data_IF_521963187821
#
_entry.id   IF_521963187821
#
_cell.length_a   1.000
_cell.length_b   1.000
_cell.length_c   1.000
_cell.angle_alpha   90.00
_cell.angle_beta   90.00
_cell.angle_gamma   90.00
#
_symmetry.space_group_name_H-M   'P 1'
#
loop_
_entity.id
_entity.type
_entity.pdbx_description
1 polymer ?
#
# COMPACT_ATOMS: atom_id res chain seq x y z
N UNK A 1 -9.34 -3.29 32.35
CA UNK A 1 -9.49 -1.85 32.13
C UNK A 1 -8.93 -1.95 30.85
N UNK A 2 -9.90 -2.41 29.44
CA UNK A 2 -8.95 -2.58 27.81
C UNK A 2 -8.46 -2.11 27.97
N UNK A 3 -7.44 -1.97 26.76
CA UNK A 3 -7.20 -0.58 26.39
C UNK A 3 -8.16 -0.82 24.97
N UNK A 4 -8.79 0.51 24.50
CA UNK A 4 -9.35 0.46 23.28
C UNK A 4 -8.45 1.18 22.46
N UNK A 5 -7.69 -0.33 21.34
CA UNK A 5 -6.48 0.23 20.57
C UNK A 5 -7.35 1.34 19.29
N UNK A 6 -7.07 2.46 18.97
CA UNK A 6 -7.88 3.64 18.13
C UNK A 6 -7.60 3.07 16.99
N UNK A 7 -8.90 2.91 16.23
CA UNK A 7 -8.90 2.32 14.50
C UNK A 7 -7.84 2.68 13.71
N UNK A 8 -7.54 4.13 13.54
CA UNK A 8 -6.46 3.70 13.08
C UNK A 8 -5.73 2.99 13.17
N UNK A 9 -5.46 2.72 14.45
CA UNK A 9 -3.87 2.04 14.93
C UNK A 9 -3.70 0.35 14.69
N UNK A 10 -5.42 0.05 14.93
CA UNK A 10 -5.83 -1.44 14.42
C UNK A 10 -5.60 -1.11 12.54
N UNK A 11 -6.25 -0.63 12.47
CA UNK A 11 -6.00 -0.52 10.74
C UNK A 11 -4.59 -0.15 10.02
N UNK A 12 -3.93 0.29 10.61
CA UNK A 12 -2.34 0.20 9.95
C UNK A 12 -1.51 -0.69 10.77
N UNK A 13 -1.77 -1.98 11.96
CA UNK A 13 -1.39 -2.72 12.02
C UNK A 13 -1.61 -3.89 10.92
N UNK A 14 -3.07 -3.95 11.07
CA UNK A 14 -3.51 -4.77 9.63
C UNK A 14 -2.82 -4.33 8.55
N UNK A 15 -2.90 -3.64 8.16
CA UNK A 15 -2.51 -3.42 7.05
C UNK A 15 -0.83 -3.78 6.65
N UNK A 16 0.14 -3.37 7.99
CA UNK A 16 1.57 -3.99 7.72
C UNK A 16 1.33 -5.01 7.91
N UNK A 17 0.98 -5.71 8.81
CA UNK A 17 1.08 -6.92 8.82
C UNK A 17 0.72 -7.51 7.88
N UNK A 18 -0.25 -7.46 7.26
CA UNK A 18 -0.14 -8.20 5.51
C UNK A 18 0.92 -7.84 4.50
N UNK A 19 1.31 -6.92 4.80
CA UNK A 19 1.86 -6.32 3.68
C UNK A 19 3.23 -7.65 4.07
N UNK A 20 3.82 -7.80 5.35
CA UNK A 20 4.95 -8.66 5.81
C UNK A 20 4.53 -10.06 5.59
N UNK A 21 3.57 -10.00 5.63
CA UNK A 21 3.00 -11.73 5.13
C UNK A 21 3.28 -11.83 4.10
N UNK A 22 2.67 -11.06 3.01
CA UNK A 22 2.36 -11.11 1.66
C UNK A 22 4.29 -11.82 0.99
N UNK A 23 4.75 -10.58 1.62
CA UNK A 23 6.60 -10.65 1.27
C UNK A 23 6.89 -11.64 1.33
N UNK A 24 6.81 -12.02 2.29
CA UNK A 24 7.56 -13.16 3.14
C UNK A 24 6.87 -14.51 2.40
N UNK A 25 6.02 -14.67 2.56
CA UNK A 25 5.22 -15.93 1.68
C UNK A 25 5.32 -15.56 0.16
N UNK A 26 5.63 -14.49 -0.53
CA UNK A 26 5.73 -14.87 -2.25
C UNK A 26 6.86 -14.28 -2.81
N UNK A 27 7.86 -14.02 -1.92
CA UNK A 27 9.31 -13.17 -2.20
C UNK A 27 10.32 -13.71 -1.29
N UNK A 28 10.06 -14.13 -0.01
CA UNK A 28 10.54 -14.92 0.83
C UNK A 28 12.01 -13.62 2.10
N UNK A 29 10.93 -12.54 1.86
CA UNK A 29 11.41 -10.97 2.26
C UNK A 29 11.16 -10.36 3.25
N UNK A 30 11.40 -10.02 4.24
CA UNK A 30 10.90 -9.47 5.22
C UNK A 30 11.15 -8.34 5.61
N UNK A 31 9.87 -7.05 5.19
CA UNK A 31 9.60 -5.89 5.22
C UNK A 31 9.61 -5.44 6.75
N UNK A 32 10.41 -4.08 7.04
CA UNK A 32 10.45 -3.50 8.13
C UNK A 32 9.92 -1.94 7.66
N UNK A 33 9.25 -1.05 8.67
CA UNK A 33 9.01 -0.11 8.11
C UNK A 33 9.99 1.00 8.88
N UNK A 34 10.30 1.90 8.25
CA UNK A 34 11.11 2.60 8.61
C UNK A 34 10.96 3.95 8.92
N UNK A 35 9.81 4.32 8.41
CA UNK A 35 9.44 5.89 8.87
C UNK A 35 7.58 5.72 9.16
N UNK A 36 7.18 6.57 9.78
CA UNK A 36 5.77 6.96 9.99
C UNK A 36 5.69 8.27 9.51
N UNK A 37 4.78 8.53 8.70
CA UNK A 37 4.95 9.82 8.25
C UNK A 37 3.03 10.63 8.36
N UNK A 38 3.05 11.00 9.75
CA UNK A 38 1.90 11.98 9.83
C UNK A 38 1.36 13.26 9.11
N UNK A 39 1.10 12.92 8.04
CA UNK A 39 0.59 13.92 7.06
C UNK A 39 0.84 15.52 7.36
N UNK A 40 2.11 15.90 7.43
CA UNK A 40 2.37 17.42 7.69
C UNK A 40 3.75 17.73 6.78
N UNK A 41 4.22 16.84 6.28
CA UNK A 41 5.19 17.18 5.25
C UNK A 41 5.64 16.33 4.06
N UNK A 42 4.78 17.96 3.14
CA UNK A 42 5.19 17.20 1.38
C UNK A 42 6.67 16.47 1.62
N UNK A 43 7.17 15.38 0.89
CA UNK A 43 8.09 14.84 0.92
C UNK A 43 9.72 15.64 0.30
N UNK A 44 10.29 16.08 1.15
CA UNK A 44 10.73 17.34 0.82
C UNK A 44 11.91 16.88 -0.29
N UNK A 45 11.52 17.79 -1.67
CA UNK A 45 12.39 17.69 -2.38
C UNK A 45 13.75 16.95 -2.52
N UNK A 46 14.09 15.41 -2.94
CA UNK A 46 14.92 15.17 -3.21
C UNK A 46 15.07 13.58 -3.82
N UNK A 47 15.69 13.82 -4.93
CA UNK A 47 15.40 13.12 -6.38
C UNK A 47 13.72 12.90 -6.94
N UNK A 48 13.25 14.44 -7.26
CA UNK A 48 12.37 13.94 -8.98
C UNK A 48 13.41 13.21 -9.38
N UNK A 49 13.57 11.96 -9.67
CA UNK A 49 13.35 11.03 -10.51
C UNK A 49 12.29 10.64 -10.70
N UNK A 50 12.33 10.53 -12.37
CA UNK A 50 10.65 10.66 -13.15
C UNK A 50 9.64 9.96 -12.05
N UNK A 51 9.13 10.67 -11.38
CA UNK A 51 7.54 10.41 -10.57
C UNK A 51 6.47 9.92 -11.76
N UNK A 52 6.53 10.25 -12.81
CA UNK A 52 6.01 9.67 -14.27
C UNK A 52 5.90 7.77 -14.11
N UNK A 53 6.82 7.43 -13.85
CA UNK A 53 7.20 6.28 -13.71
C UNK A 53 6.52 5.16 -12.68
N UNK A 54 6.28 5.98 -11.55
CA UNK A 54 5.54 4.94 -10.33
C UNK A 54 4.50 4.94 -10.37
N UNK A 55 4.50 3.73 -9.68
CA UNK A 55 3.11 2.49 -9.40
C UNK A 55 2.23 3.10 -8.21
N UNK A 56 1.12 3.48 -8.66
CA UNK A 56 0.08 3.10 -6.88
C UNK A 56 -1.05 2.11 -7.49
N UNK A 57 -1.30 0.92 -6.62
CA UNK A 57 -2.59 0.28 -6.61
C UNK A 57 -3.40 0.80 -5.40
N UNK A 58 -4.78 0.95 -5.63
CA UNK A 58 -5.98 1.72 -5.27
C UNK A 58 -6.61 0.26 -5.14
N UNK A 59 -7.17 0.00 -3.97
CA UNK A 59 -8.30 -1.08 -3.49
C UNK A 59 -8.98 -0.14 -2.48
N UNK A 60 -10.27 0.46 -3.00
CA UNK A 60 -11.29 0.69 -2.06
C UNK A 60 -11.58 -0.24 -1.21
N UNK A 61 -12.40 0.31 0.01
CA UNK A 61 -12.91 -0.31 1.30
C UNK A 61 -13.98 -0.08 1.39
N UNK A 62 -15.10 -0.41 2.00
CA UNK A 62 -16.49 -0.23 2.05
C UNK A 62 -17.20 -0.89 3.42
N UNK A 63 -18.18 -0.25 3.73
CA UNK A 63 -19.09 -0.86 4.91
C UNK A 63 -18.84 -0.36 6.20
N UNK A 64 -18.02 -0.92 7.57
CA UNK A 64 -18.17 -0.38 9.10
C UNK A 64 -17.08 0.80 8.85
N UNK A 65 -16.00 0.29 7.95
CA UNK A 65 -14.91 1.50 7.40
C UNK A 65 -15.29 1.80 5.99
N UNK A 66 -14.60 2.98 5.20
CA UNK A 66 -15.20 3.72 3.83
C UNK A 66 -13.81 4.25 3.66
N UNK A 67 -13.38 3.89 2.59
CA UNK A 67 -12.08 4.87 1.82
C UNK A 67 -11.11 4.12 1.51
N UNK A 68 -9.57 3.95 1.08
CA UNK A 68 -8.90 3.23 0.38
C UNK A 68 -7.37 2.89 1.11
N UNK A 69 -7.15 1.63 0.89
CA UNK A 69 -5.60 1.08 1.03
C UNK A 69 -5.06 0.97 0.02
N UNK A 70 -3.89 1.87 0.10
CA UNK A 70 -2.79 1.83 -1.68
C UNK A 70 -1.38 1.71 -1.23
N UNK A 71 -1.01 0.59 -2.39
CA UNK A 71 0.19 0.52 -2.17
C UNK A 71 1.17 0.89 -3.25
N UNK A 72 2.05 1.77 -2.89
CA UNK A 72 2.86 2.89 -3.65
C UNK A 72 4.21 1.89 -3.90
N UNK A 73 4.69 1.81 -5.22
CA UNK A 73 6.57 1.32 -5.39
C UNK A 73 6.55 2.83 -6.61
N UNK A 74 8.44 2.68 -6.26
CA UNK A 74 8.62 2.93 -7.56
C UNK A 74 9.00 2.58 -8.64
N UNK A 75 9.39 2.65 -9.34
CA UNK A 75 9.41 2.05 -10.73
C UNK A 75 9.96 0.83 -10.79
N UNK A 76 11.22 0.72 -9.94
CA UNK A 76 12.11 -0.21 -10.02
C UNK A 76 11.91 -1.44 -8.85
N UNK A 77 10.99 -1.11 -7.90
CA UNK A 77 10.39 -1.70 -7.21
C UNK A 77 9.21 -2.86 -7.52
N UNK A 78 8.29 -1.96 -8.66
CA UNK A 78 6.96 -2.51 -9.09
C UNK A 78 8.27 -3.68 -10.61
N UNK A 79 9.76 -3.49 -11.22
CA UNK A 79 9.54 -4.38 -11.70
C UNK A 79 10.32 -5.58 -11.11
N UNK A 80 11.04 -5.14 -9.81
CA UNK A 80 11.67 -6.09 -9.01
C UNK A 80 10.37 -7.05 -8.39
N UNK A 81 9.46 -6.48 -8.33
CA UNK A 81 8.15 -7.58 -7.64
C UNK A 81 7.71 -8.52 -9.04
N UNK A 82 7.75 -7.87 -10.57
CA UNK A 82 7.34 -8.39 -11.06
C UNK A 82 7.80 -9.61 -11.68
N UNK A 83 9.34 -9.13 -11.38
CA UNK A 83 10.79 -10.00 -11.45
C UNK A 83 10.95 -11.48 -10.52
N UNK A 84 10.74 -10.85 -8.69
CA UNK A 84 10.64 -12.16 -8.01
C UNK A 84 9.29 -12.99 -7.96
N UNK A 85 7.74 -12.35 -8.56
CA UNK A 85 6.77 -13.25 -8.32
C UNK A 85 6.70 -14.14 -9.43
N UNK A 86 7.08 -13.64 -10.79
CA UNK A 86 6.81 -14.40 -11.71
C UNK A 86 7.98 -14.56 -12.76
N UNK A 87 8.89 -14.16 -12.57
CA UNK A 87 10.61 -14.48 -12.87
C UNK A 87 10.37 -13.62 -14.77
N UNK A 88 9.15 -12.39 -14.39
CA UNK A 88 9.48 -11.26 -15.80
C UNK A 88 10.50 -10.46 -15.46
N UNK A 89 11.38 -10.14 -16.09
CA UNK A 89 12.61 -9.48 -16.31
C UNK A 89 11.97 -8.40 -17.74
N UNK A 90 12.44 -7.25 -17.40
CA UNK A 90 11.56 -5.76 -18.04
C UNK A 90 12.21 -4.59 -17.43
N UNK A 91 12.66 -3.38 -18.47
CA UNK A 91 13.00 -2.66 -18.06
C UNK A 91 11.61 -1.56 -18.39
N UNK A 92 10.42 -1.75 -18.85
CA UNK A 92 9.37 -1.11 -19.10
C UNK A 92 7.88 -1.59 -17.81
N UNK A 93 7.16 -0.97 -17.58
CA UNK A 93 6.25 -0.80 -16.96
C UNK A 93 5.05 -1.33 -18.13
N UNK A 94 5.09 -2.50 -18.25
CA UNK A 94 4.27 -3.17 -19.11
C UNK A 94 3.05 -3.67 -18.63
N UNK A 95 2.29 -4.42 -19.21
CA UNK A 95 0.51 -4.91 -18.87
C UNK A 95 1.32 -5.82 -17.75
N UNK A 96 2.17 -7.07 -17.60
CA UNK A 96 2.90 -8.19 -16.84
C UNK A 96 3.10 -7.14 -15.63
N UNK A 97 3.61 -6.99 -15.68
CA UNK A 97 4.00 -5.62 -14.15
C UNK A 97 3.25 -5.06 -14.12
N UNK A 98 1.97 -4.86 -14.28
CA UNK A 98 0.39 -4.16 -13.68
C UNK A 98 -0.24 -5.13 -13.38
N UNK A 99 -0.08 -6.06 -14.01
CA UNK A 99 -1.26 -7.19 -13.21
C UNK A 99 -0.54 -7.64 -12.29
N UNK A 100 1.04 -7.92 -11.91
CA UNK A 100 2.12 -8.13 -11.14
C UNK A 100 1.54 -7.35 -9.82
N UNK A 101 1.83 -6.05 -9.80
CA UNK A 101 1.59 -5.12 -8.76
C UNK A 101 0.16 -5.26 -8.12
N UNK A 102 -1.53 -5.10 -9.76
CA UNK A 102 -2.63 -5.14 -9.01
C UNK A 102 -2.73 -6.46 -8.07
N UNK A 103 -2.38 -7.65 -8.46
CA UNK A 103 -2.27 -9.21 -7.64
C UNK A 103 -1.40 -8.71 -6.23
N UNK A 104 -0.90 -7.82 -5.88
CA UNK A 104 -0.18 -7.35 -4.70
C UNK A 104 -1.12 -6.94 -4.00
N UNK A 105 -1.77 -5.87 -4.93
CA UNK A 105 -3.03 -4.62 -4.07
C UNK A 105 -4.14 -6.17 -3.32
N UNK A 106 -4.11 -7.13 -4.60
CA UNK A 106 -5.37 -8.09 -3.74
C UNK A 106 -5.07 -8.74 -2.62
N UNK A 107 -3.81 -9.29 -3.12
CA UNK A 107 -3.55 -10.18 -1.50
C UNK A 107 -3.47 -9.35 -0.90
N UNK A 108 -2.64 -8.25 -0.06
CA UNK A 108 -2.29 -7.02 0.91
C UNK A 108 -3.76 -6.68 1.40
N UNK A 109 -4.66 -6.25 0.23
CA UNK A 109 -5.87 -5.50 1.01
C UNK A 109 -7.19 -6.14 1.52
N UNK A 110 -6.52 -7.79 0.72
CA UNK A 110 -7.67 -9.30 0.87
C UNK A 110 -6.75 -9.58 2.99
N UNK A 111 -5.64 -9.48 3.41
CA UNK A 111 -5.39 -10.22 4.48
C UNK A 111 -5.31 -8.71 5.09
N UNK A 112 -5.27 -7.76 4.90
CA UNK A 112 -5.85 -6.46 5.50
C UNK A 112 -7.10 -6.63 5.97
N UNK A 113 -8.16 -6.75 5.21
CA UNK A 113 -9.46 -7.07 5.75
C UNK A 113 -9.78 -8.09 6.26
N UNK A 114 -8.67 -9.86 6.23
CA UNK A 114 -9.08 -10.82 6.85
C UNK A 114 -8.18 -10.34 8.81
N UNK A 115 -7.82 -9.33 8.93
CA UNK A 115 -7.05 -9.11 10.45
C UNK A 115 -7.95 -8.13 10.81
N UNK A 116 -8.87 -7.23 9.58
CA UNK A 116 -10.04 -6.34 10.31
C UNK A 116 -11.48 -7.15 10.81
N UNK A 117 -11.55 -8.46 10.52
CA UNK A 117 -12.90 -9.40 10.35
C UNK A 117 -13.84 -8.52 11.42
N UNK A 118 -13.27 -7.95 12.98
CA UNK A 118 -14.48 -7.37 13.10
C UNK A 118 -15.58 -6.48 12.63
N UNK A 119 -15.21 -5.60 11.68
CA UNK A 119 -15.76 -5.05 10.41
C UNK A 119 -15.91 -6.03 9.52
N UNK A 120 -17.43 -5.15 9.29
CA UNK A 120 -17.97 -6.06 8.23
C UNK A 120 -17.64 -4.88 6.61
N UNK A 121 -16.44 -5.37 6.17
CA UNK A 121 -15.73 -4.87 5.09
C UNK A 121 -16.01 -5.35 4.09
N UNK A 122 -16.04 -4.82 2.48
CA UNK A 122 -16.43 -5.58 1.25
C UNK A 122 -14.49 -4.46 0.82
N UNK A 123 -14.01 -5.29 -0.08
CA UNK A 123 -13.24 -4.42 -1.18
C UNK A 123 -13.28 -4.62 -2.32
N UNK A 124 -12.95 -3.36 -3.09
CA UNK A 124 -12.77 -3.08 -5.17
C UNK A 124 -12.04 -4.01 -5.48
N UNK A 125 -11.86 -4.31 -6.79
CA UNK A 125 -10.95 -4.64 -7.31
C UNK A 125 -9.56 -3.46 -7.40
N UNK A 126 -8.77 -4.15 -7.28
CA UNK A 126 -7.27 -3.00 -7.95
C UNK A 126 -7.54 -2.38 -8.39
N UNK A 127 -7.40 -1.22 -8.99
CA UNK A 127 -6.82 0.08 -10.02
C UNK A 127 -5.78 0.43 -9.35
N UNK A 128 -4.93 -0.41 -10.80
CA UNK A 128 -3.02 0.51 -11.03
C UNK A 128 -3.45 1.43 -11.45
N UNK A 129 -2.58 2.80 -10.96
CA UNK A 129 -2.00 3.95 -11.32
C UNK A 129 -0.80 4.45 -11.87
N UNK A 130 -0.30 4.39 -12.95
CA UNK A 130 1.24 5.37 -13.02
C UNK A 130 1.27 6.70 -12.74
N UNK A 131 1.18 6.65 -10.86
CA UNK A 131 1.56 7.88 -9.83
C UNK A 131 2.19 7.15 -8.87
N UNK A 132 3.47 7.97 -8.53
CA UNK A 132 3.36 7.86 -6.79
C UNK A 132 2.71 8.55 -5.97
N UNK A 133 3.33 8.14 -4.61
CA UNK A 133 2.04 8.86 -3.45
C UNK A 133 2.37 9.88 -3.33
N UNK A 134 2.79 10.54 -3.86
CA UNK A 134 2.93 11.82 -3.82
C UNK A 134 1.94 12.83 -4.43
N UNK A 135 0.91 11.55 -5.19
CA UNK A 135 0.03 12.36 -6.62
C UNK A 135 -1.12 12.01 -5.85
N UNK A 136 -1.34 11.22 -4.62
CA UNK A 136 -2.44 10.93 -4.08
C UNK A 136 -3.25 11.70 -2.64
N UNK A 137 -4.45 12.11 -3.53
CA UNK A 137 -5.01 13.04 -2.60
C UNK A 137 -6.04 12.37 -2.25
N UNK A 138 -6.62 13.19 -0.89
CA UNK A 138 -7.91 12.43 -0.61
C UNK A 138 -8.68 13.76 0.46
N UNK A 139 -9.61 13.17 0.92
CA UNK A 139 -10.73 14.23 0.82
C UNK A 139 -10.64 14.65 2.36
N UNK A 140 -10.72 16.09 2.59
CA UNK A 140 -10.03 17.09 3.44
C UNK A 140 -10.47 16.46 5.11
N UNK A 141 -11.69 15.77 5.23
CA UNK A 141 -12.18 14.79 6.63
C UNK A 141 -11.00 13.31 6.78
N UNK A 142 -10.45 13.23 5.86
CA UNK A 142 -9.64 11.71 6.11
C UNK A 142 -8.41 12.20 6.36
N UNK A 143 -7.66 11.34 7.59
CA UNK A 143 -6.11 11.51 7.87
C UNK A 143 -6.13 10.41 7.06
N UNK A 144 -4.97 10.47 6.03
CA UNK A 144 -4.17 8.77 5.66
C UNK A 144 -3.13 8.75 6.55
N UNK A 145 -2.87 7.70 6.75
CA UNK A 145 -1.35 7.03 7.77
C UNK A 145 -1.02 6.33 6.27
N UNK A 146 0.86 6.54 6.82
CA UNK A 146 1.48 5.89 5.54
C UNK A 146 2.70 5.27 6.29
N UNK A 147 2.96 3.94 5.99
CA UNK A 147 4.33 3.25 6.67
C UNK A 147 5.08 3.36 5.09
N UNK A 148 6.45 3.56 5.64
CA UNK A 148 7.43 3.70 4.26
C UNK A 148 8.40 2.15 4.37
N UNK A 149 8.58 1.70 3.54
CA UNK A 149 9.38 0.34 3.69
C UNK A 149 10.88 0.07 2.42
N UNK A 150 11.69 -0.15 2.95
CA UNK A 150 12.82 -0.12 2.26
C UNK A 150 12.72 -1.83 1.66
N UNK A 151 12.64 -1.71 -0.17
CA UNK A 151 12.58 -2.65 -0.88
C UNK A 151 13.77 -3.13 -1.87
N UNK A 152 15.26 -4.06 -0.80
CA UNK A 152 16.34 -3.73 -1.13
C UNK A 152 16.83 -2.04 -1.39
N UNK A 153 17.28 -1.62 -2.41
CA UNK A 153 17.71 -0.27 -3.01
C UNK A 153 16.34 0.68 -3.10
N UNK A 154 15.16 0.08 -3.27
CA UNK A 154 14.19 1.38 -3.64
C UNK A 154 13.13 1.39 -2.48
N UNK A 155 12.42 1.83 -2.62
CA UNK A 155 10.98 2.53 -1.70
C UNK A 155 9.41 2.10 -2.23
N UNK A 156 8.82 1.36 -1.16
CA UNK A 156 7.29 1.00 -1.11
C UNK A 156 7.38 1.90 0.09
N UNK A 157 5.61 2.02 -0.32
CA UNK A 157 4.57 2.72 0.76
C UNK A 157 3.73 1.91 1.01
N UNK A 158 2.86 1.88 2.23
CA UNK A 158 1.60 1.74 2.38
C UNK A 158 0.73 2.97 2.36
N UNK A 159 -0.14 3.29 2.30
CA UNK A 159 -0.75 4.33 2.55
C UNK A 159 -2.86 4.17 2.34
N UNK A 160 -3.29 4.47 4.34
CA UNK A 160 -4.35 3.53 4.34
C UNK A 160 -5.16 5.03 4.80
N UNK A 161 -6.17 5.50 3.98
CA UNK A 161 -7.16 6.47 4.25
C UNK A 161 -8.50 5.53 4.71
N UNK A 162 -8.73 5.60 5.55
CA UNK A 162 -10.21 5.18 5.97
C UNK A 162 -10.84 5.49 7.24
N UNK A 163 -12.35 5.91 6.89
CA UNK A 163 -12.65 6.66 8.04
C UNK A 163 -14.30 5.82 8.31
N UNK A 164 -14.69 5.95 9.84
CA UNK A 164 -16.00 5.15 9.88
C UNK A 164 -17.03 5.64 9.46
N UNK A 165 -18.08 5.08 9.12
CA UNK A 165 -19.35 5.48 9.22
C UNK A 165 -19.59 5.88 9.86
N UNK A 166 -20.31 7.11 10.05
CA UNK A 166 -21.19 7.32 11.39
C UNK A 166 -22.50 7.08 11.67
#
# INVERSE_FOLDING_TARGET
>A
MALCIDTETAVMEAANGSLGEVFEMMVGESLTPFGTCDSQNPLSESNKGNADDDVSVVVAISGDLNGSVNICLDKDSAFRWARQLIDHETDTMDQTVVDAVGELGNMVVGGTKRRLASYNLTMSLPSVVRAGVECLEFPSHIKPARLDYQYDEHRLAIVVALSKQG
#
